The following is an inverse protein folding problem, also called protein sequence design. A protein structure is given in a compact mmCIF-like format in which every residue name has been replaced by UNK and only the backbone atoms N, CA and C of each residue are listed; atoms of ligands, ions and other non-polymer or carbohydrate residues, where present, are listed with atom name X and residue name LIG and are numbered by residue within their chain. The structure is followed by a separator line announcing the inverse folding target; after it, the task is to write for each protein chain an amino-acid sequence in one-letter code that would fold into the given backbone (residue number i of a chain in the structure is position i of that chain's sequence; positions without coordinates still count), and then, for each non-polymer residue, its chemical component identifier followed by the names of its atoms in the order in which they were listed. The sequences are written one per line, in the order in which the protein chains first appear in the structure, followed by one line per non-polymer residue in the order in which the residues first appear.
data_IF_440407957544
#
_entry.id   IF_440407957544
#
_cell.length_a   1.000
_cell.length_b   1.000
_cell.length_c   1.000
_cell.angle_alpha   90.00
_cell.angle_beta   90.00
_cell.angle_gamma   90.00
#
_symmetry.space_group_name_H-M   'P 1'
#
loop_
_entity.id
_entity.type
_entity.pdbx_description
1 polymer ?
#
# COMPACT_ATOMS: atom_id res chain seq x y z
N UNK A 1 -14.64 2.90 -10.13
CA UNK A 1 -14.60 2.68 -8.71
C UNK A 1 -13.90 4.20 -8.23
N UNK A 2 -14.71 4.06 -6.64
CA UNK A 2 -15.16 5.27 -6.09
C UNK A 2 -13.32 6.02 -6.23
N UNK A 3 -13.36 7.31 -6.46
CA UNK A 3 -12.04 8.05 -6.10
C UNK A 3 -11.71 8.00 -4.36
N UNK A 4 -10.50 7.80 -3.91
CA UNK A 4 -9.91 8.49 -2.86
C UNK A 4 -10.78 9.53 -1.85
N UNK A 5 -11.25 10.40 -2.74
CA UNK A 5 -12.05 11.55 -1.99
C UNK A 5 -13.58 11.40 -1.93
N UNK A 6 -13.94 10.34 -3.12
CA UNK A 6 -15.54 9.83 -3.00
C UNK A 6 -15.86 8.94 -1.80
N UNK A 7 -14.79 8.19 -2.09
CA UNK A 7 -14.20 7.22 -0.06
C UNK A 7 -14.82 7.78 0.70
N UNK A 8 -13.73 8.69 1.44
CA UNK A 8 -14.02 9.72 2.19
C UNK A 8 -15.74 10.22 2.59
N UNK A 9 -15.74 10.64 1.85
CA UNK A 9 -17.39 11.34 1.84
C UNK A 9 -18.27 10.01 1.83
N UNK A 10 -17.96 8.84 1.40
CA UNK A 10 -19.38 8.02 1.84
C UNK A 10 -19.32 7.67 3.02
N UNK A 11 -18.07 7.37 3.54
CA UNK A 11 -17.87 6.89 4.98
C UNK A 11 -18.34 8.63 6.20
N UNK A 12 -17.90 9.62 5.57
CA UNK A 12 -18.46 10.68 6.45
C UNK A 12 -19.77 10.16 6.18
N UNK A 13 -20.88 9.90 5.14
CA UNK A 13 -22.09 10.46 4.80
C UNK A 13 -22.75 8.99 6.01
N UNK A 14 -21.58 7.94 6.27
CA UNK A 14 -22.31 6.62 6.47
C UNK A 14 -22.47 6.70 7.27
N UNK A 15 -21.24 8.10 8.80
CA UNK A 15 -21.38 7.92 10.09
C UNK A 15 -22.56 8.68 10.16
N UNK A 16 -22.66 10.52 9.77
CA UNK A 16 -23.98 11.20 9.60
C UNK A 16 -25.55 10.23 9.45
N UNK A 17 -25.60 9.77 8.68
CA UNK A 17 -26.80 8.91 8.11
C UNK A 17 -26.78 7.40 8.79
N UNK A 18 -26.44 7.02 9.30
CA UNK A 18 -26.03 5.67 9.89
C UNK A 18 -26.99 4.19 8.74
N UNK A 19 -27.26 4.58 7.64
CA UNK A 19 -28.39 4.19 6.50
C UNK A 19 -27.44 4.13 5.39
N UNK A 20 -26.60 3.29 4.86
CA UNK A 20 -26.32 2.43 3.42
C UNK A 20 -27.16 2.90 2.17
N UNK A 21 -28.55 2.80 2.43
CA UNK A 21 -29.54 3.40 1.63
C UNK A 21 -29.52 4.92 1.39
N UNK A 22 -29.48 5.47 2.13
CA UNK A 22 -29.56 7.30 2.35
C UNK A 22 -28.05 7.46 1.62
N UNK A 23 -26.51 7.10 2.08
CA UNK A 23 -25.54 6.82 1.24
C UNK A 23 -25.87 6.71 -0.04
N UNK A 24 -26.34 5.96 -0.79
CA UNK A 24 -26.35 5.48 -2.36
C UNK A 24 -26.93 6.30 -2.77
N UNK A 25 -28.40 7.01 -2.26
CA UNK A 25 -29.30 8.15 -2.68
C UNK A 25 -28.21 9.48 -2.88
N UNK A 26 -27.75 10.22 -1.50
CA UNK A 26 -26.96 11.06 -1.99
C UNK A 26 -25.87 11.05 -3.13
N UNK A 27 -24.78 9.43 -3.59
CA UNK A 27 -23.80 9.83 -3.71
C UNK A 27 -24.55 9.55 -5.29
N UNK A 28 -25.73 8.90 -5.64
CA UNK A 28 -26.47 9.61 -6.78
C UNK A 28 -26.89 10.69 -7.67
N UNK A 29 -27.36 11.78 -6.41
CA UNK A 29 -27.58 13.09 -6.53
C UNK A 29 -25.99 13.68 -7.02
N UNK A 30 -25.17 13.42 -6.24
CA UNK A 30 -23.87 14.68 -5.80
C UNK A 30 -23.15 13.76 -7.26
N UNK A 31 -23.04 12.49 -7.39
CA UNK A 31 -22.21 12.00 -8.66
C UNK A 31 -22.71 12.06 -9.75
N UNK A 32 -23.71 11.69 -9.64
CA UNK A 32 -24.58 11.15 -10.65
C UNK A 32 -24.13 9.76 -11.18
N UNK A 33 -23.62 9.37 -10.63
CA UNK A 33 -22.83 7.65 -10.94
C UNK A 33 -23.45 6.68 -10.02
N UNK A 34 -23.26 5.36 -10.64
CA UNK A 34 -23.50 4.11 -9.84
C UNK A 34 -23.05 4.11 -8.03
N UNK A 35 -24.13 4.20 -6.88
CA UNK A 35 -23.31 3.98 -5.88
C UNK A 35 -22.65 2.77 -5.83
N UNK A 36 -21.62 2.81 -4.65
CA UNK A 36 -20.62 1.66 -3.62
C UNK A 36 -22.17 0.84 -3.65
N UNK A 37 -22.10 -0.80 -3.84
CA UNK A 37 -22.76 -1.41 -2.77
C UNK A 37 -22.88 -0.80 -1.37
N UNK A 38 -24.01 -1.87 -0.57
CA UNK A 38 -24.12 -2.03 0.80
C UNK A 38 -22.95 -2.34 1.49
N UNK A 39 -22.31 -3.20 0.84
CA UNK A 39 -21.34 -4.27 1.75
C UNK A 39 -20.04 -3.44 1.77
N UNK A 40 -20.35 -2.86 0.16
CA UNK A 40 -18.44 -2.21 0.18
C UNK A 40 -18.30 -0.84 1.41
N UNK A 41 -19.92 0.04 1.29
CA UNK A 41 -19.76 1.00 2.00
C UNK A 41 -19.34 0.41 3.84
N UNK A 42 -20.05 -0.43 3.93
CA UNK A 42 -19.92 -1.07 5.66
C UNK A 42 -18.39 -1.51 5.79
N UNK A 43 -17.64 -2.03 4.73
CA UNK A 43 -16.38 -2.33 4.97
C UNK A 43 -15.18 -0.87 4.69
N UNK A 44 -16.15 0.23 3.95
CA UNK A 44 -14.82 1.39 4.15
C UNK A 44 -14.97 1.90 5.59
N UNK A 45 -16.28 1.78 6.15
CA UNK A 45 -16.59 2.28 7.52
C UNK A 45 -16.05 1.72 8.53
N UNK A 46 -16.01 0.50 8.64
CA UNK A 46 -15.46 -1.06 9.48
C UNK A 46 -13.92 -0.45 9.44
N UNK A 47 -12.98 -0.32 8.28
CA UNK A 47 -11.50 -0.17 7.90
C UNK A 47 -11.48 1.31 8.33
N UNK A 48 -12.04 2.68 8.29
CA UNK A 48 -12.00 3.92 9.00
C UNK A 48 -11.69 3.55 10.12
N UNK A 49 -13.07 3.56 10.74
CA UNK A 49 -12.86 2.98 12.32
C UNK A 49 -11.83 1.94 13.29
N UNK A 50 -11.50 0.95 12.38
CA UNK A 50 -10.61 0.07 12.72
C UNK A 50 -9.06 0.81 12.88
N UNK A 51 -8.92 1.10 11.49
CA UNK A 51 -6.96 1.34 11.38
C UNK A 51 -7.24 3.28 11.05
N UNK A 52 -8.65 3.70 11.11
CA UNK A 52 -8.38 4.96 10.56
C UNK A 52 -8.04 5.65 9.44
N UNK A 53 -8.29 4.99 8.65
CA UNK A 53 -7.90 4.70 7.20
C UNK A 53 -8.77 4.41 6.36
N UNK A 54 -9.32 5.05 5.09
CA UNK A 54 -10.16 5.28 4.33
C UNK A 54 -9.88 4.34 2.92
N UNK A 55 -8.87 4.69 2.64
CA UNK A 55 -7.75 4.27 1.88
C UNK A 55 -7.26 2.95 1.55
N UNK A 56 -7.33 1.73 0.53
CA UNK A 56 -6.95 0.60 0.54
C UNK A 56 -4.95 1.47 0.22
N UNK A 57 -4.39 0.82 1.17
CA UNK A 57 -3.23 1.75 0.56
C UNK A 57 -2.70 0.96 -0.46
N UNK A 58 -1.50 1.74 -1.50
CA UNK A 58 -0.77 0.86 -2.31
C UNK A 58 -0.30 -0.35 -1.94
N UNK A 59 -1.39 -1.27 -2.24
CA UNK A 59 -0.64 -3.28 -2.08
C UNK A 59 1.14 -2.98 -2.58
N UNK A 60 1.95 -2.10 -2.56
CA UNK A 60 2.97 -2.87 -2.37
C UNK A 60 3.10 -4.16 -2.68
N UNK A 61 3.48 -4.74 -3.68
CA UNK A 61 3.41 -6.37 -3.74
C UNK A 61 4.72 -6.87 -2.62
N UNK A 62 4.23 -8.29 -2.61
CA UNK A 62 5.50 -9.34 -1.82
C UNK A 62 6.75 -8.62 -1.43
N UNK A 63 7.22 -7.99 -0.42
CA UNK A 63 8.73 -7.32 -0.78
C UNK A 63 9.40 -8.91 -1.35
N UNK A 64 9.85 -8.75 -2.54
CA UNK A 64 10.71 -9.82 -3.38
C UNK A 64 11.89 -10.05 -2.43
N UNK A 65 12.18 -9.20 -1.33
CA UNK A 65 13.80 -9.16 -0.77
C UNK A 65 13.52 -9.92 0.67
N UNK A 66 13.88 -10.59 0.92
CA UNK A 66 14.53 -11.07 2.63
C UNK A 66 15.02 -9.79 2.82
N UNK A 67 14.51 -9.43 4.20
CA UNK A 67 14.86 -8.33 4.94
C UNK A 67 16.67 -9.00 5.28
N UNK A 68 16.91 -10.58 5.50
CA UNK A 68 18.13 -10.47 5.93
C UNK A 68 19.13 -10.04 4.91
N UNK A 69 19.00 -11.06 3.67
CA UNK A 69 19.60 -10.66 2.33
C UNK A 69 20.23 -9.06 2.14
N UNK A 70 19.73 -7.91 2.38
CA UNK A 70 19.50 -6.18 2.44
C UNK A 70 20.44 -6.09 3.80
N UNK A 71 20.25 -6.52 4.82
CA UNK A 71 21.02 -6.06 6.26
C UNK A 71 22.91 -6.68 5.92
N UNK A 72 22.80 -7.92 5.34
CA UNK A 72 23.81 -8.86 4.89
C UNK A 72 24.77 -7.98 3.78
N UNK A 73 23.74 -7.37 2.68
CA UNK A 73 24.50 -6.42 1.28
C UNK A 73 24.83 -5.22 2.42
N UNK A 74 24.20 -4.51 3.61
CA UNK A 74 24.92 -3.23 3.58
C UNK A 74 25.94 -3.92 4.91
N UNK A 75 26.00 -4.72 5.55
CA UNK A 75 26.35 -4.62 6.21
C UNK A 75 28.24 -5.00 5.64
N UNK A 76 27.82 -5.60 4.56
CA UNK A 76 29.03 -6.09 3.83
C UNK A 76 29.98 -4.91 2.94
N UNK A 77 29.02 -4.05 2.62
CA UNK A 77 29.44 -2.77 1.90
C UNK A 77 29.95 -1.51 2.56
N UNK A 78 29.24 -1.88 4.24
CA UNK A 78 29.55 -0.71 5.06
C UNK A 78 31.17 -0.89 5.66
N UNK A 79 31.69 -2.71 5.77
CA UNK A 79 32.86 -3.54 5.66
C UNK A 79 34.03 -2.30 4.32
N UNK A 80 33.75 -2.52 3.12
CA UNK A 80 34.37 -2.55 2.08
C UNK A 80 33.54 -1.66 1.00
N UNK A 81 33.50 -1.07 0.90
CA UNK A 81 32.21 0.01 -0.22
C UNK A 81 33.55 -0.63 -1.52
N UNK A 82 34.42 -0.14 -1.62
CA UNK A 82 34.89 -0.23 -3.66
C UNK A 82 35.27 -1.61 -3.80
N UNK A 83 35.12 -3.00 -2.95
CA UNK A 83 35.54 -3.87 -3.50
C UNK A 83 34.52 -4.83 -3.97
N UNK A 84 33.61 -4.66 -3.55
CA UNK A 84 32.15 -5.74 -3.27
C UNK A 84 31.35 -5.21 -4.38
N UNK A 85 30.54 -4.53 -5.14
CA UNK A 85 29.54 -4.40 -5.74
C UNK A 85 29.77 -5.86 -7.16
N UNK A 86 31.06 -5.92 -7.82
CA UNK A 86 31.23 -7.03 -8.35
C UNK A 86 32.00 -8.53 -8.01
N UNK A 87 31.87 -8.49 -6.58
CA UNK A 87 32.61 -9.36 -6.02
C UNK A 87 31.10 -10.24 -4.82
N UNK A 88 30.20 -9.14 -4.20
CA UNK A 88 29.47 -9.71 -3.10
C UNK A 88 28.07 -10.11 -3.86
N UNK A 89 27.67 -10.72 -4.86
CA UNK A 89 27.05 -12.11 -5.44
C UNK A 89 27.53 -13.03 -5.20
N UNK A 90 28.86 -13.55 -5.36
CA UNK A 90 29.37 -14.44 -5.25
C UNK A 90 29.68 -15.10 -3.73
N UNK A 91 30.12 -13.85 -3.10
CA UNK A 91 30.36 -14.20 -1.42
C UNK A 91 28.91 -14.24 -0.86
N UNK A 92 28.36 -13.27 -1.30
CA UNK A 92 26.67 -13.46 -0.27
C UNK A 92 26.00 -14.80 -1.00
N UNK A 93 26.03 -15.38 -1.94
CA UNK A 93 25.23 -16.69 -2.91
C UNK A 93 23.65 -15.63 -3.43
N UNK A 94 23.94 -13.99 -3.17
CA UNK A 94 23.15 -13.62 -3.83
C UNK A 94 22.67 -12.99 -5.20
N UNK A 95 21.72 -13.25 -6.02
CA UNK A 95 22.06 -12.68 -7.20
C UNK A 95 21.93 -10.91 -7.93
N UNK A 96 23.17 -11.29 -8.52
CA UNK A 96 23.73 -9.57 -8.86
C UNK A 96 22.62 -8.59 -8.74
N UNK A 97 21.46 -9.24 -9.50
CA UNK A 97 20.14 -8.46 -9.85
C UNK A 97 19.53 -7.68 -8.38
N UNK A 98 19.76 -7.73 -8.10
CA UNK A 98 19.15 -8.03 -5.77
C UNK A 98 20.31 -6.91 -5.08
N UNK A 99 21.17 -7.41 -5.34
CA UNK A 99 22.80 -6.54 -5.31
C UNK A 99 22.45 -4.88 -5.48
N UNK A 100 22.57 -5.31 -6.71
CA UNK A 100 22.10 -3.92 -7.59
C UNK A 100 21.26 -3.12 -7.09
N UNK A 101 20.18 -3.86 -7.23
CA UNK A 101 18.90 -3.47 -6.77
C UNK A 101 18.69 -2.76 -5.41
N UNK A 102 19.70 -3.03 -4.35
CA UNK A 102 19.86 -2.58 -2.67
C UNK A 102 20.61 -1.61 -2.75
N UNK A 103 21.73 -1.13 -4.09
CA UNK A 103 22.79 -0.58 -4.33
C UNK A 103 22.14 0.67 -4.51
N UNK A 104 21.46 0.95 -5.81
CA UNK A 104 20.94 2.21 -6.52
C UNK A 104 19.09 2.53 -5.77
N UNK A 105 18.58 1.60 -5.11
CA UNK A 105 17.25 1.91 -5.02
C UNK A 105 16.88 2.79 -3.84
N UNK A 106 17.32 4.03 -4.10
CA UNK A 106 17.04 4.98 -2.91
C UNK A 106 15.29 5.45 -2.54
#
# INVERSE_FOLDING_TARGET
MASPQEQAQVVAWFIEFKSATQVQRKFRTTYNRIPPSRHTIYEWHERFMTKGIVLTGTKSGRPRRRFDDVKRIEETLRRSPRKLIRSAPRHLQIPRSTVNDVVHKE
#
